data_IF_354459326137
#
_entry.id   IF_354459326137
#
_cell.length_a   1.000
_cell.length_b   1.000
_cell.length_c   1.000
_cell.angle_alpha   90.00
_cell.angle_beta   90.00
_cell.angle_gamma   90.00
#
_symmetry.space_group_name_H-M   'P 1'
#
loop_
_entity.id
_entity.type
_entity.pdbx_description
1 polymer ?
#
# COMPACT_ATOMS: atom_id res chain seq x y z
N UNK A 1 -5.50 -8.35 26.18
CA UNK A 1 -4.86 -8.83 25.41
C UNK A 1 -5.16 -7.69 24.57
N UNK A 2 -4.45 -6.87 23.97
CA UNK A 2 -4.36 -6.15 23.45
C UNK A 2 -3.86 -6.66 21.91
N UNK A 3 -4.59 -6.28 20.94
CA UNK A 3 -4.36 -7.03 19.44
C UNK A 3 -3.31 -5.90 19.12
N UNK A 4 -2.30 -6.63 18.07
CA UNK A 4 -0.97 -5.73 17.67
C UNK A 4 -1.72 -5.05 16.10
N UNK A 5 -2.54 -4.01 16.45
CA UNK A 5 -2.97 -3.26 15.06
C UNK A 5 -1.74 -2.95 14.11
N UNK A 6 -2.01 -2.67 13.15
CA UNK A 6 -0.96 -2.04 12.70
C UNK A 6 -1.13 -0.45 12.72
N UNK A 7 -0.20 0.28 12.48
CA UNK A 7 0.38 1.35 12.90
C UNK A 7 -0.86 2.38 11.90
N UNK A 8 -0.91 2.12 10.71
CA UNK A 8 -1.42 2.41 9.67
C UNK A 8 -1.25 2.29 8.25
N UNK A 9 -1.94 1.87 7.40
CA UNK A 9 -2.49 1.06 5.59
C UNK A 9 -2.80 2.44 5.24
N UNK A 10 -1.78 2.66 3.83
CA UNK A 10 -2.34 3.75 3.03
C UNK A 10 -2.33 2.74 1.63
N UNK A 11 -3.36 3.22 1.08
CA UNK A 11 -3.97 3.19 -0.10
C UNK A 11 -3.73 4.30 -1.07
N UNK A 12 -3.16 3.38 -2.33
CA UNK A 12 -2.59 4.47 -3.41
C UNK A 12 -3.41 4.34 -4.84
N UNK A 13 -4.54 4.67 -4.70
CA UNK A 13 -5.53 4.56 -6.13
C UNK A 13 -5.82 5.57 -6.58
N UNK A 14 -6.00 5.74 -8.33
CA UNK A 14 -6.13 6.88 -8.69
C UNK A 14 -7.97 6.63 -8.84
N UNK A 15 -8.45 5.83 -8.61
CA UNK A 15 -10.33 5.71 -8.49
C UNK A 15 -10.57 5.76 -7.16
N UNK A 16 -11.20 6.84 -7.22
CA UNK A 16 -11.48 6.92 -5.54
C UNK A 16 -12.86 5.72 -5.01
N UNK A 17 -13.80 5.38 -5.80
CA UNK A 17 -14.80 3.95 -5.81
C UNK A 17 -13.80 2.78 -5.02
N UNK A 18 -12.37 2.58 -5.94
CA UNK A 18 -11.94 1.45 -5.53
C UNK A 18 -11.32 1.78 -4.50
N UNK A 19 -10.91 3.13 -3.74
CA UNK A 19 -10.46 3.57 -2.98
C UNK A 19 -11.26 2.92 -1.42
N UNK A 20 -12.29 4.02 -2.29
CA UNK A 20 -13.35 3.67 -0.57
C UNK A 20 -14.02 2.07 -0.38
N UNK A 21 -14.06 1.27 -1.30
CA UNK A 21 -14.48 -0.25 -1.19
C UNK A 21 -13.37 -0.76 -0.48
N UNK A 22 -12.09 -0.66 -1.17
CA UNK A 22 -10.94 -1.22 -0.36
C UNK A 22 -10.63 -0.97 1.30
N UNK A 23 -10.89 0.12 1.12
CA UNK A 23 -10.86 1.43 2.89
C UNK A 23 -11.72 0.54 3.46
N UNK A 24 -12.58 -0.02 3.06
CA UNK A 24 -14.05 -0.71 4.12
C UNK A 24 -13.91 -1.86 4.50
N UNK A 25 -13.12 -2.74 3.18
CA UNK A 25 -12.64 -4.19 3.56
C UNK A 25 -11.53 -4.32 4.45
N UNK A 26 -10.71 -3.30 4.27
CA UNK A 26 -9.64 -3.08 5.57
C UNK A 26 -10.35 -2.92 7.09
N UNK A 27 -10.98 -1.97 6.69
CA UNK A 27 -11.57 -1.63 8.02
C UNK A 27 -12.43 -2.62 8.64
N UNK A 28 -13.21 -3.74 8.04
CA UNK A 28 -13.95 -4.85 8.50
C UNK A 28 -12.45 -6.35 9.04
N UNK A 29 -11.70 -6.02 8.60
CA UNK A 29 -10.64 -6.71 9.13
C UNK A 29 -10.23 -6.08 10.44
N UNK A 30 -10.45 -5.06 10.83
CA UNK A 30 -9.68 -4.51 11.81
C UNK A 30 -8.09 -4.48 12.31
N UNK A 31 -7.61 -4.65 10.88
CA UNK A 31 -5.91 -4.10 11.17
C UNK A 31 -5.63 -3.20 11.26
N UNK A 32 -6.16 -1.77 11.60
CA UNK A 32 -5.60 -0.60 11.87
C UNK A 32 -6.82 0.40 12.14
N UNK A 33 -6.19 1.47 13.25
CA UNK A 33 -7.60 1.92 13.16
C UNK A 33 -7.26 3.56 11.93
N UNK A 34 -6.18 3.97 11.62
CA UNK A 34 -5.90 4.43 10.62
C UNK A 34 -5.55 4.21 8.95
N UNK A 35 -6.37 3.86 7.99
CA UNK A 35 -6.62 3.31 6.91
C UNK A 35 -6.98 4.73 6.52
N UNK A 36 -5.47 5.06 5.75
CA UNK A 36 -5.40 6.16 4.47
C UNK A 36 -5.74 6.38 3.01
N UNK A 37 -6.67 7.46 2.22
CA UNK A 37 -6.46 6.91 0.77
C UNK A 37 -5.62 8.14 0.14
N UNK A 38 -5.24 7.75 -0.66
CA UNK A 38 -4.32 8.86 -1.45
C UNK A 38 -4.70 8.02 -3.41
N UNK A 39 -4.75 9.44 -3.94
CA UNK A 39 -4.79 9.30 -5.44
C UNK A 39 -3.84 8.99 -6.33
N UNK A 40 -2.90 9.40 -5.92
CA UNK A 40 -1.50 8.96 -7.17
C UNK A 40 -0.33 9.22 -6.09
N UNK A 41 0.56 8.89 -6.70
CA UNK A 41 2.41 8.79 -5.98
C UNK A 41 2.87 10.13 -5.56
N UNK A 42 2.68 10.85 -5.80
CA UNK A 42 2.92 12.49 -5.30
C UNK A 42 2.36 12.68 -4.09
N UNK A 43 0.84 12.28 -4.04
CA UNK A 43 0.01 12.62 -3.16
C UNK A 43 0.53 11.53 -2.13
N UNK A 44 0.89 10.35 -2.32
CA UNK A 44 1.15 9.37 -1.22
C UNK A 44 2.59 9.91 -0.38
N UNK A 45 3.28 10.32 -1.44
CA UNK A 45 5.08 10.38 -0.95
C UNK A 45 5.00 11.44 0.43
N UNK A 46 3.86 12.82 -0.21
CA UNK A 46 3.64 14.03 0.45
C UNK A 46 3.45 13.52 2.10
N UNK A 47 1.88 12.71 1.73
CA UNK A 47 1.35 11.92 3.21
C UNK A 47 2.91 10.77 3.64
N UNK A 48 3.57 10.22 3.71
CA UNK A 48 4.84 9.05 4.20
C UNK A 48 5.30 10.01 4.72
N UNK A 49 6.15 11.34 3.85
CA UNK A 49 6.87 12.12 4.71
C UNK A 49 6.59 12.71 5.84
N UNK A 50 5.07 13.48 5.98
CA UNK A 50 4.72 14.43 6.88
C UNK A 50 3.97 12.97 8.37
N UNK A 51 3.38 12.19 7.64
CA UNK A 51 3.17 10.94 8.62
C UNK A 51 4.37 10.75 9.81
N UNK A 52 5.55 10.60 8.93
CA UNK A 52 6.92 10.09 9.44
C UNK A 52 7.18 11.05 10.22
N UNK A 53 7.00 12.36 10.31
CA UNK A 53 7.60 13.29 11.02
C UNK A 53 6.53 13.52 12.04
N UNK A 54 5.36 13.11 12.25
CA UNK A 54 4.56 13.44 13.42
C UNK A 54 4.38 12.10 13.98
N UNK A 55 5.23 10.69 13.81
CA UNK A 55 5.02 8.88 14.16
C UNK A 55 6.69 8.84 14.44
N UNK A 56 7.33 9.96 14.76
CA UNK A 56 9.12 9.66 15.01
C UNK A 56 9.80 8.87 14.24
N UNK A 57 9.99 9.20 12.66
CA UNK A 57 10.67 8.90 11.78
C UNK A 57 9.72 7.62 10.96
N UNK A 58 8.24 7.24 11.36
CA UNK A 58 8.14 5.98 11.36
C UNK A 58 7.00 6.32 9.89
N UNK A 59 7.18 5.40 8.90
CA UNK A 59 5.89 5.27 7.81
C UNK A 59 5.29 4.71 8.11
N UNK A 60 3.53 4.64 7.54
CA UNK A 60 3.00 3.67 7.10
C UNK A 60 3.86 2.18 7.02
N UNK A 61 2.90 1.26 7.83
CA UNK A 61 3.64 -0.10 7.91
C UNK A 61 2.82 -0.57 6.52
N UNK A 62 2.10 -0.53 6.04
CA UNK A 62 1.57 -1.55 4.74
C UNK A 62 0.94 -0.74 3.68
N UNK A 63 1.42 -0.54 2.78
CA UNK A 63 1.22 0.53 1.15
C UNK A 63 0.60 -0.59 0.51
N UNK A 64 -0.76 -0.41 0.20
CA UNK A 64 -1.18 -1.00 -1.27
C UNK A 64 -1.12 -0.05 -2.30
N UNK A 65 -0.43 -0.28 -3.73
CA UNK A 65 -0.18 0.90 -4.43
C UNK A 65 -0.55 -0.15 -5.78
N UNK A 66 -1.58 0.39 -6.31
CA UNK A 66 -1.86 0.48 -8.16
C UNK A 66 -0.87 0.92 -8.82
N UNK A 67 -0.20 -0.12 -9.71
CA UNK A 67 0.64 0.56 -10.52
C UNK A 67 0.30 0.90 -11.98
N UNK A 68 -1.11 1.42 -12.53
CA UNK A 68 -1.55 2.18 -13.07
C UNK A 68 -2.24 3.49 -12.81
N UNK A 69 -1.30 4.44 -12.90
CA UNK A 69 -2.22 5.81 -12.40
C UNK A 69 -1.44 6.87 -13.26
N UNK A 70 -2.05 7.57 -13.78
CA UNK A 70 -1.68 8.79 -14.48
C UNK A 70 -0.68 9.43 -13.62
N UNK A 71 0.27 10.16 -14.51
CA UNK A 71 1.65 10.42 -14.25
C UNK A 71 2.49 9.70 -13.19
N UNK A 72 2.55 10.22 -12.13
CA UNK A 72 3.65 9.07 -11.52
C UNK A 72 3.11 7.58 -11.56
N UNK A 73 3.66 6.77 -11.61
CA UNK A 73 3.15 5.30 -11.97
C UNK A 73 3.32 4.49 -10.71
N UNK A 74 2.89 3.16 -10.42
CA UNK A 74 3.91 2.88 -8.96
C UNK A 74 5.06 2.38 -8.82
N UNK A 75 5.83 2.26 -9.90
CA UNK A 75 7.48 1.88 -10.20
C UNK A 75 7.95 2.90 -10.00
N UNK A 76 7.33 4.08 -10.70
CA UNK A 76 8.24 5.16 -10.39
C UNK A 76 8.12 5.67 -8.77
N UNK A 77 7.12 5.42 -8.28
CA UNK A 77 6.53 5.52 -7.20
C UNK A 77 7.60 5.15 -5.80
N UNK A 78 7.85 3.66 -6.50
CA UNK A 78 8.60 2.51 -5.95
C UNK A 78 10.23 3.68 -5.96
N UNK A 79 10.69 4.24 -6.94
CA UNK A 79 12.00 4.38 -7.02
C UNK A 79 12.00 6.10 -5.88
N UNK A 80 11.31 6.75 -5.80
CA UNK A 80 10.87 8.01 -5.28
C UNK A 80 11.18 7.54 -3.26
N UNK A 81 10.23 6.56 -2.74
CA UNK A 81 9.94 5.82 -2.04
C UNK A 81 11.35 5.34 -1.09
N UNK A 82 12.33 4.59 -2.26
CA UNK A 82 13.39 4.47 -1.43
C UNK A 82 14.48 5.07 -1.01
N UNK A 83 14.14 6.77 -1.75
CA UNK A 83 14.93 7.61 -1.62
C UNK A 83 14.50 8.77 -0.61
N UNK A 84 13.38 7.99 0.40
CA UNK A 84 13.28 8.66 1.78
C UNK A 84 14.01 8.02 2.90
N UNK A 85 13.96 8.97 3.71
CA UNK A 85 15.03 8.70 5.26
C UNK A 85 14.06 8.94 5.82
N UNK A 86 13.17 7.37 5.77
CA UNK A 86 12.46 6.87 7.29
C UNK A 86 13.15 5.86 7.79
N UNK A 87 12.78 5.65 9.00
CA UNK A 87 13.77 4.65 9.91
C UNK A 87 13.30 3.01 9.65
N UNK A 88 11.99 3.03 9.42
CA UNK A 88 10.91 1.63 9.23
C UNK A 88 11.08 1.14 7.79
N UNK A 89 12.19 2.21 6.58
CA UNK A 89 11.52 1.68 5.20
C UNK A 89 11.79 0.73 4.94
N UNK A 90 12.63 -0.14 5.15
CA UNK A 90 12.89 -1.80 4.64
C UNK A 90 11.64 -2.45 5.19
N UNK A 91 11.29 -2.04 6.10
CA UNK A 91 9.61 -3.29 7.05
C UNK A 91 8.75 -2.86 6.67
N UNK A 92 8.53 -1.38 5.75
CA UNK A 92 7.32 -1.28 5.49
C UNK A 92 7.01 -2.25 4.14
N UNK A 93 5.89 -3.13 4.09
CA UNK A 93 5.19 -4.09 3.60
C UNK A 93 4.29 -2.99 2.11
N UNK A 94 5.02 -2.85 0.94
CA UNK A 94 4.48 -3.00 -0.30
C UNK A 94 3.56 -3.98 -1.19
N UNK A 95 2.75 -3.60 -1.24
CA UNK A 95 1.56 -4.94 -1.99
C UNK A 95 1.00 -4.30 -3.02
N UNK A 96 1.45 -4.62 -4.39
CA UNK A 96 1.64 -3.96 -5.91
C UNK A 96 -0.29 -4.51 -5.94
N UNK A 97 -0.92 -3.89 -6.63
CA UNK A 97 -2.24 -4.19 -7.09
C UNK A 97 -2.56 -3.41 -8.52
N UNK A 98 -3.07 -5.09 -8.97
CA UNK A 98 -3.12 -4.21 -10.67
C UNK A 98 -3.94 -5.09 -10.89
N UNK A 99 -4.99 -4.68 -12.17
CA UNK A 99 -5.85 -4.94 -12.63
C UNK A 99 -5.90 -6.44 -13.90
N UNK A 100 -4.63 -6.60 -14.03
CA UNK A 100 -4.13 -8.00 -14.71
C UNK A 100 -3.04 -8.94 -14.04
N UNK A 101 -3.71 -10.42 -14.12
CA UNK A 101 -3.03 -11.13 -13.18
C UNK A 101 -1.94 -11.81 -14.11
N UNK A 102 -1.73 -11.23 -15.18
CA UNK A 102 -0.58 -11.93 -16.29
C UNK A 102 -0.18 -10.79 -17.18
N UNK A 103 -0.25 -9.52 -17.04
CA UNK A 103 0.39 -8.57 -17.52
C UNK A 103 2.40 -8.37 -16.87
N UNK A 104 2.48 -7.25 -18.01
CA UNK A 104 4.36 -7.04 -17.66
C UNK A 104 4.31 -6.67 -16.59
N UNK A 105 3.46 -5.99 -15.38
CA UNK A 105 3.70 -5.73 -14.20
C UNK A 105 3.96 -6.88 -13.39
N UNK A 106 3.00 -7.59 -13.46
CA UNK A 106 3.18 -8.74 -12.55
C UNK A 106 4.83 -9.32 -12.52
N UNK A 107 5.22 -9.52 -13.40
CA UNK A 107 6.64 -9.97 -14.12
C UNK A 107 7.73 -9.01 -13.06
N UNK A 108 7.64 -8.09 -13.69
CA UNK A 108 8.67 -6.98 -12.93
C UNK A 108 8.33 -6.84 -11.49
N UNK A 109 7.19 -7.28 -10.80
CA UNK A 109 6.55 -7.19 -9.26
C UNK A 109 7.65 -8.48 -8.89
N UNK A 110 7.62 -9.50 -9.58
CA UNK A 110 8.24 -10.32 -9.03
C UNK A 110 9.79 -10.43 -8.89
N UNK A 111 10.29 -9.96 -9.85
CA UNK A 111 11.49 -9.57 -9.91
C UNK A 111 11.57 -8.32 -9.03
N UNK A 112 11.08 -7.47 -8.32
CA UNK A 112 11.66 -6.89 -7.03
C UNK A 112 10.93 -7.61 -5.71
N UNK A 113 10.55 -8.75 -6.06
CA UNK A 113 9.93 -9.63 -4.96
C UNK A 113 9.25 -9.05 -3.73
N UNK A 114 8.22 -8.49 -4.37
CA UNK A 114 6.76 -7.85 -4.04
C UNK A 114 6.07 -8.30 -4.18
N UNK A 115 4.79 -8.39 -2.82
CA UNK A 115 3.52 -9.31 -2.96
C UNK A 115 2.98 -8.14 -3.80
N UNK A 116 1.77 -9.15 -4.82
CA UNK A 116 1.12 -8.87 -5.71
C UNK A 116 -0.32 -9.26 -6.00
N UNK A 117 -1.22 -8.42 -5.68
CA UNK A 117 -2.54 -8.97 -5.79
C UNK A 117 -3.63 -7.91 -7.24
N UNK A 118 -3.96 -8.82 -7.78
CA UNK A 118 -5.15 -9.17 -8.85
C UNK A 118 -6.68 -8.09 -8.01
N UNK A 119 -7.02 -7.01 -8.79
CA UNK A 119 -8.07 -6.32 -8.75
C UNK A 119 -9.27 -6.89 -9.28
N UNK A 120 -10.46 -7.06 -8.25
CA UNK A 120 -10.67 -6.24 -7.27
C UNK A 120 -10.14 -7.38 -6.03
N UNK A 121 -9.47 -6.03 -4.73
CA UNK A 121 -9.45 -6.95 -3.78
C UNK A 121 -10.57 -7.41 -3.26
N UNK A 122 -10.39 -8.50 -2.53
CA UNK A 122 -11.32 -9.82 -1.10
C UNK A 122 -10.57 -9.79 -0.08
N UNK A 123 -11.18 -10.01 0.83
CA UNK A 123 -10.59 -10.49 2.60
C UNK A 123 -9.95 -11.28 2.46
N UNK A 124 -10.18 -12.13 1.65
CA UNK A 124 -9.53 -13.39 1.27
C UNK A 124 -7.81 -13.17 0.89
N UNK A 125 -7.97 -12.51 -0.29
CA UNK A 125 -6.75 -12.22 -0.91
C UNK A 125 -5.97 -11.17 0.07
N UNK A 126 -6.71 -10.58 0.94
CA UNK A 126 -5.77 -9.27 1.64
C UNK A 126 -5.39 -10.20 3.16
N UNK A 127 -5.89 -11.25 3.12
CA UNK A 127 -5.66 -12.01 4.38
C UNK A 127 -4.39 -12.80 3.73
N UNK A 128 -4.47 -12.95 3.04
CA UNK A 128 -3.09 -14.30 2.16
C UNK A 128 -2.17 -13.27 1.99
N UNK A 129 -1.92 -12.36 1.61
CA UNK A 129 -0.84 -11.33 1.15
C UNK A 129 -0.27 -11.10 2.47
N UNK A 130 -1.26 -10.93 3.55
CA UNK A 130 -0.30 -10.43 5.04
C UNK A 130 -0.62 -11.17 5.82
N UNK A 131 -0.47 -13.14 5.42
CA UNK A 131 -0.15 -14.33 6.27
C UNK A 131 -1.30 -14.21 7.41
N UNK A 132 -2.05 -13.61 6.87
CA UNK A 132 -3.22 -14.19 8.11
C UNK A 132 -3.93 -15.24 8.40
N UNK A 133 -4.02 -15.72 9.69
CA UNK A 133 -5.27 -17.17 9.25
C UNK A 133 -6.32 -16.67 9.58
#
# INVERSE_FOLDING_TARGET
METNKINCILLVDDDNITNYINQRLLKKLQLSDNIVTTNNGDEALKFIQQYSKDNNNLGPEIIFMDVNMPGMKGFDFLDEFNKLEIANRDQIRIVVVSASSDGPDKGKTELLELPYLTKPLTIDSIKEVLELV
#
